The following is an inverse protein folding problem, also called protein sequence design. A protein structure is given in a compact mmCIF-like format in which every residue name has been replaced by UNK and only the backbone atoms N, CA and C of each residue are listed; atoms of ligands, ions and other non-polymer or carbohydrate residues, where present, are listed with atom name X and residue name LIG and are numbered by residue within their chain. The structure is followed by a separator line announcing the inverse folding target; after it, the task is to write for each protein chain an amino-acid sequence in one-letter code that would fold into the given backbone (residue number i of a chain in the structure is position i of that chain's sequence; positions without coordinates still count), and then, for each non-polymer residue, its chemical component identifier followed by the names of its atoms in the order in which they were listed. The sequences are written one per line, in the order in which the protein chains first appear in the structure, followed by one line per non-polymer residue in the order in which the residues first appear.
data_IF_749976259819
#
_entry.id   IF_749976259819
#
_cell.length_a   1.000
_cell.length_b   1.000
_cell.length_c   1.000
_cell.angle_alpha   90.00
_cell.angle_beta   90.00
_cell.angle_gamma   90.00
#
_symmetry.space_group_name_H-M   'P 1'
#
loop_
_entity.id
_entity.type
_entity.pdbx_description
1 polymer ?
#
# COMPACT_ATOMS: atom_id res chain seq x y z
N UNK A 1 -23.74 73.14 -6.81
CA UNK A 1 -23.48 73.26 -5.38
C UNK A 1 -24.78 72.15 -4.87
N UNK A 2 -24.53 71.17 -3.82
CA UNK A 2 -23.12 71.10 -2.76
C UNK A 2 -23.88 69.94 -1.64
N UNK A 3 -22.86 68.76 -1.44
CA UNK A 3 -22.49 68.24 -0.23
C UNK A 3 -24.32 68.28 0.27
N UNK A 4 -24.76 66.84 1.05
CA UNK A 4 -23.72 66.35 2.12
C UNK A 4 -23.80 64.96 2.71
N UNK A 5 -22.97 63.54 2.57
CA UNK A 5 -22.91 62.61 2.90
C UNK A 5 -23.70 62.29 5.07
N UNK A 6 -23.94 61.18 5.19
CA UNK A 6 -23.87 60.57 6.48
C UNK A 6 -24.22 58.93 6.11
N UNK A 7 -23.24 58.05 5.72
CA UNK A 7 -22.45 57.30 6.87
C UNK A 7 -23.24 56.04 7.80
N UNK A 8 -22.29 55.30 7.76
CA UNK A 8 -21.67 54.16 8.13
C UNK A 8 -22.90 53.16 8.92
N UNK A 9 -22.64 51.71 9.07
CA UNK A 9 -23.25 50.44 10.01
C UNK A 9 -24.06 49.43 9.19
N UNK A 10 -23.46 47.88 9.60
CA UNK A 10 -22.71 47.27 9.61
C UNK A 10 -21.90 45.94 9.02
N UNK A 11 -21.03 45.91 7.87
CA UNK A 11 -20.86 44.41 7.46
C UNK A 11 -19.48 44.21 8.13
N UNK A 12 -19.76 42.79 8.97
CA UNK A 12 -19.29 41.99 9.55
C UNK A 12 -18.26 41.05 8.47
N UNK A 13 -17.68 41.53 7.50
CA UNK A 13 -16.18 40.93 6.63
C UNK A 13 -15.06 40.88 7.66
N UNK A 14 -15.16 40.09 8.72
CA UNK A 14 -13.61 40.17 9.12
C UNK A 14 -13.42 38.70 9.78
N UNK A 15 -12.36 37.79 9.82
CA UNK A 15 -12.17 36.26 10.25
C UNK A 15 -12.48 35.36 9.33
N UNK A 16 -11.91 34.71 8.56
CA UNK A 16 -11.50 33.35 8.74
C UNK A 16 -10.08 33.47 7.82
N UNK A 17 -9.47 34.15 8.94
CA UNK A 17 -8.11 33.76 9.28
C UNK A 17 -7.47 33.14 10.16
N UNK A 18 -6.23 32.19 9.87
CA UNK A 18 -5.93 31.16 10.67
C UNK A 18 -6.38 30.70 11.88
N UNK A 19 -6.25 28.75 11.40
CA UNK A 19 -5.96 28.03 12.05
C UNK A 19 -5.56 26.84 11.07
N UNK A 20 -4.74 27.18 10.47
CA UNK A 20 -3.60 25.78 9.76
C UNK A 20 -2.88 24.97 10.77
N UNK A 21 -3.24 25.08 12.16
CA UNK A 21 -2.19 24.00 12.65
C UNK A 21 -1.84 22.85 11.66
N UNK A 22 -0.50 22.35 11.46
CA UNK A 22 0.22 21.38 10.32
C UNK A 22 -0.69 20.13 11.08
N UNK A 23 -2.36 19.80 10.14
CA UNK A 23 -2.38 18.77 11.21
C UNK A 23 -1.69 17.53 10.44
N UNK A 24 -1.31 16.60 11.78
CA UNK A 24 -0.63 15.27 11.69
C UNK A 24 -0.76 14.22 10.74
N UNK A 25 -0.29 14.23 9.29
CA UNK A 25 -0.97 13.45 8.60
C UNK A 25 -1.62 12.10 9.56
N UNK A 26 -2.73 11.80 9.66
CA UNK A 26 -3.60 10.52 10.26
C UNK A 26 -3.11 9.29 9.31
N UNK A 27 -2.47 8.27 9.67
CA UNK A 27 -2.65 7.10 9.25
C UNK A 27 -3.63 5.88 8.92
N UNK A 28 -5.14 6.84 9.11
CA UNK A 28 -6.42 6.59 8.63
C UNK A 28 -6.71 7.65 7.33
N UNK A 29 -5.91 8.54 7.08
CA UNK A 29 -6.74 8.89 6.30
C UNK A 29 -6.00 8.87 4.76
N UNK A 30 -6.96 8.15 4.21
CA UNK A 30 -7.03 7.79 2.44
C UNK A 30 -6.11 9.03 1.89
N UNK A 31 -6.65 10.25 2.11
CA UNK A 31 -6.57 11.05 1.09
C UNK A 31 -5.06 11.82 1.31
N UNK A 32 -4.79 11.80 2.71
CA UNK A 32 -3.32 12.33 2.99
C UNK A 32 -1.94 11.35 2.69
N UNK A 33 -2.50 9.86 2.68
CA UNK A 33 -1.55 8.63 2.71
C UNK A 33 -1.30 8.53 1.19
N UNK A 34 -2.44 8.56 0.24
CA UNK A 34 -2.35 8.26 -0.87
C UNK A 34 -1.29 10.23 -1.80
N UNK A 35 -1.61 11.33 -1.39
CA UNK A 35 -1.17 12.29 -1.44
C UNK A 35 0.49 12.05 -1.50
N UNK A 36 1.02 11.96 -0.34
CA UNK A 36 2.88 11.46 -0.44
C UNK A 36 2.63 10.23 -0.92
N UNK A 37 1.81 9.35 -1.35
CA UNK A 37 1.98 7.85 -2.50
C UNK A 37 2.59 8.85 -3.40
N UNK A 38 1.75 9.42 -3.99
CA UNK A 38 1.50 10.01 -5.38
C UNK A 38 2.23 10.85 -5.74
N UNK A 39 3.42 11.46 -4.78
CA UNK A 39 4.32 12.79 -4.91
C UNK A 39 5.75 11.93 -5.11
N UNK A 40 5.82 10.50 -5.68
CA UNK A 40 6.91 9.44 -5.71
C UNK A 40 6.97 8.50 -6.85
N UNK A 41 5.17 8.43 -7.42
CA UNK A 41 4.92 7.75 -8.33
C UNK A 41 4.06 8.25 -9.62
N UNK A 42 4.56 9.62 -10.12
CA UNK A 42 4.23 10.46 -10.81
C UNK A 42 3.98 10.37 -12.01
N UNK A 43 5.16 9.31 -12.90
CA UNK A 43 5.49 8.73 -13.98
C UNK A 43 4.67 7.24 -14.19
N UNK A 44 3.76 7.36 -15.59
CA UNK A 44 3.05 5.95 -15.10
C UNK A 44 3.92 4.43 -15.64
N UNK A 45 4.97 4.64 -16.20
CA UNK A 45 5.45 3.78 -16.19
C UNK A 45 6.58 3.37 -15.12
N UNK A 46 6.83 3.89 -13.97
CA UNK A 46 6.71 3.43 -12.55
C UNK A 46 5.71 3.14 -11.82
N UNK A 47 4.84 3.66 -12.16
CA UNK A 47 3.21 3.08 -11.57
C UNK A 47 3.38 1.92 -11.80
N UNK A 48 3.20 1.32 -13.16
CA UNK A 48 2.79 -0.16 -14.14
C UNK A 48 4.08 -0.95 -13.69
N UNK A 49 5.30 -0.55 -13.24
CA UNK A 49 6.44 -1.22 -12.46
C UNK A 49 6.20 -1.29 -11.11
N UNK A 50 5.22 -0.83 -10.52
CA UNK A 50 4.78 -1.06 -8.64
C UNK A 50 3.69 -1.91 -9.02
N UNK A 51 3.03 -1.47 -9.73
CA UNK A 51 1.47 -2.50 -9.73
C UNK A 51 1.55 -4.18 -9.93
N UNK A 52 2.47 -4.26 -10.29
CA UNK A 52 3.26 -5.67 -11.41
C UNK A 52 4.00 -6.02 -9.54
N UNK A 53 5.34 -5.35 -9.07
CA UNK A 53 6.12 -5.87 -8.35
C UNK A 53 5.65 -5.77 -7.16
N UNK A 54 4.82 -4.44 -6.45
CA UNK A 54 4.19 -4.79 -5.20
C UNK A 54 3.73 -5.94 -4.41
N UNK A 55 2.47 -6.27 -5.58
CA UNK A 55 2.00 -7.67 -5.03
C UNK A 55 2.92 -8.79 -4.61
N UNK A 56 4.46 -8.46 -5.90
CA UNK A 56 4.69 -10.03 -6.13
C UNK A 56 5.44 -10.01 -5.03
N UNK A 57 6.57 -9.19 -4.64
CA UNK A 57 6.95 -8.90 -3.46
C UNK A 57 6.62 -9.30 -2.15
N UNK A 58 5.35 -8.35 -2.06
CA UNK A 58 4.27 -8.90 -1.09
C UNK A 58 4.36 -10.34 -0.99
N UNK A 59 3.70 -11.26 -2.00
CA UNK A 59 3.24 -12.74 -1.80
C UNK A 59 4.75 -13.25 -1.65
N UNK A 60 5.75 -13.07 -2.06
CA UNK A 60 7.02 -13.88 -2.29
C UNK A 60 7.59 -13.71 -0.76
N UNK A 61 7.26 -11.79 -0.08
CA UNK A 61 8.24 -12.11 1.51
C UNK A 61 7.42 -12.91 2.54
N UNK A 62 5.61 -12.92 1.99
CA UNK A 62 5.15 -14.19 2.76
C UNK A 62 5.88 -15.62 2.44
N UNK A 63 6.10 -16.20 1.47
CA UNK A 63 6.82 -17.17 1.15
C UNK A 63 8.29 -17.28 2.24
N UNK A 64 8.87 -16.55 1.87
CA UNK A 64 10.32 -16.56 2.21
C UNK A 64 10.16 -16.40 3.72
N UNK A 65 9.36 -15.67 4.54
CA UNK A 65 9.20 -15.33 6.01
C UNK A 65 9.24 -16.41 6.73
N UNK A 66 8.22 -18.13 5.95
CA UNK A 66 8.23 -19.15 6.80
C UNK A 66 9.74 -19.53 6.92
N UNK A 67 10.94 -19.40 6.03
CA UNK A 67 12.13 -20.01 6.41
C UNK A 67 12.87 -19.32 7.32
N UNK A 68 12.17 -17.91 8.25
CA UNK A 68 12.97 -17.59 9.01
C UNK A 68 12.37 -17.79 10.66
N UNK A 69 13.32 -17.47 11.80
CA UNK A 69 13.16 -18.22 13.02
C UNK A 69 11.89 -17.55 13.69
N UNK A 70 11.17 -16.09 13.34
CA UNK A 70 10.63 -15.21 14.13
C UNK A 70 9.35 -16.05 13.90
N UNK A 71 8.76 -16.46 11.95
CA UNK A 71 7.97 -16.93 11.36
C UNK A 71 7.25 -18.09 12.60
N UNK A 72 8.98 -19.34 12.47
CA UNK A 72 8.61 -20.42 13.50
C UNK A 72 8.39 -20.33 14.64
N UNK A 73 8.36 -19.54 15.56
CA UNK A 73 8.53 -18.49 17.12
C UNK A 73 7.03 -18.31 17.27
N UNK A 74 6.27 -17.49 16.14
CA UNK A 74 5.15 -17.10 16.17
C UNK A 74 3.97 -17.59 15.68
N UNK A 75 4.65 -18.87 15.41
CA UNK A 75 3.74 -19.95 14.12
C UNK A 75 2.45 -20.62 15.30
N UNK A 76 1.20 -20.01 15.55
CA UNK A 76 0.35 -20.12 16.21
C UNK A 76 -0.83 -21.55 15.30
N UNK A 77 -0.30 -22.36 14.48
CA UNK A 77 0.02 -23.08 14.08
C UNK A 77 -0.21 -24.77 15.04
N UNK A 78 0.94 -24.45 15.61
CA UNK A 78 1.09 -25.31 16.76
C UNK A 78 0.38 -25.15 17.98
N UNK A 79 -0.47 -23.98 17.84
CA UNK A 79 -1.22 -24.33 19.25
C UNK A 79 -2.38 -25.03 18.32
N UNK A 80 -3.04 -25.68 19.62
CA UNK A 80 -4.00 -27.28 19.07
C UNK A 80 -5.23 -26.49 19.12
N UNK A 81 -5.59 -25.12 18.24
CA UNK A 81 -6.80 -25.22 17.46
C UNK A 81 -7.10 -26.04 16.36
N UNK A 82 -7.58 -26.78 16.45
CA UNK A 82 -7.87 -28.03 15.87
C UNK A 82 -7.98 -28.01 14.10
N UNK A 83 -7.55 -28.91 13.22
CA UNK A 83 -7.29 -28.97 11.78
C UNK A 83 -9.27 -28.82 11.46
N UNK A 84 -8.82 -27.54 10.28
CA UNK A 84 -9.50 -26.74 9.75
C UNK A 84 -9.81 -27.45 8.47
N UNK A 85 -11.19 -28.13 8.68
CA UNK A 85 -11.91 -28.82 7.97
C UNK A 85 -12.76 -28.13 6.74
N UNK A 86 -12.23 -27.97 5.04
CA UNK A 86 -13.50 -27.00 4.37
C UNK A 86 -14.50 -27.84 3.49
N UNK A 87 -15.55 -27.28 3.41
CA UNK A 87 -16.50 -28.15 2.57
C UNK A 87 -16.48 -28.09 1.25
N UNK A 88 -16.18 -29.54 0.65
CA UNK A 88 -15.93 -30.22 -0.33
C UNK A 88 -16.39 -29.31 -1.86
N UNK A 89 -17.29 -28.63 -1.45
CA UNK A 89 -17.45 -27.78 -2.96
C UNK A 89 -16.38 -26.78 -2.99
N UNK A 90 -15.77 -25.67 -1.88
CA UNK A 90 -15.01 -25.17 -1.64
C UNK A 90 -13.55 -25.66 -2.46
N UNK A 91 -13.29 -26.89 -2.08
CA UNK A 91 -11.98 -28.15 -2.29
C UNK A 91 -12.29 -28.00 -3.91
N UNK A 92 -13.34 -28.29 -4.43
CA UNK A 92 -13.43 -28.73 -5.74
C UNK A 92 -13.04 -27.57 -6.66
N UNK A 93 -13.18 -25.85 -6.43
CA UNK A 93 -12.49 -25.07 -7.16
C UNK A 93 -11.48 -25.08 -7.06
N UNK A 94 -10.46 -25.84 -6.27
CA UNK A 94 -8.80 -25.80 -6.58
C UNK A 94 -8.45 -24.32 -6.50
N UNK A 95 -9.17 -23.09 -6.03
CA UNK A 95 -8.87 -21.95 -5.59
C UNK A 95 -7.48 -21.93 -3.98
N UNK A 96 -8.88 -22.99 -3.17
CA UNK A 96 -8.54 -22.88 -2.14
C UNK A 96 -7.52 -24.62 -1.70
N UNK A 97 -7.45 -24.96 -2.67
CA UNK A 97 -6.37 -26.17 -2.19
C UNK A 97 -7.01 -27.36 -2.67
N UNK A 98 -6.47 -28.63 -2.32
CA UNK A 98 -6.74 -30.14 -2.44
C UNK A 98 -7.32 -30.72 -1.45
N UNK A 99 -8.31 -31.95 -1.58
CA UNK A 99 -8.93 -32.78 -0.18
C UNK A 99 -7.65 -33.12 0.65
N UNK A 100 -6.41 -32.96 0.74
CA UNK A 100 -4.92 -32.98 1.78
C UNK A 100 -5.02 -31.76 1.87
N UNK A 101 -5.24 -30.85 1.64
CA UNK A 101 -4.80 -29.13 1.98
C UNK A 101 -5.19 -29.13 3.47
N UNK A 102 -3.88 -28.59 4.22
CA UNK A 102 -3.93 -28.08 5.94
C UNK A 102 -4.29 -26.37 5.53
N UNK A 103 -5.08 -25.75 6.72
CA UNK A 103 -4.90 -25.13 6.87
C UNK A 103 -4.86 -24.33 7.89
N UNK A 104 -3.80 -23.60 8.30
CA UNK A 104 -2.95 -23.07 8.69
C UNK A 104 -2.97 -21.77 9.23
N UNK A 105 -3.74 -21.38 10.48
CA UNK A 105 -3.59 -20.59 10.87
C UNK A 105 -2.07 -19.76 11.74
N UNK A 106 -1.92 -19.63 10.70
CA UNK A 106 0.10 -18.61 11.11
C UNK A 106 0.51 -17.39 10.97
N UNK A 107 1.79 -16.57 10.84
CA UNK A 107 1.69 -15.61 10.69
C UNK A 107 1.71 -14.98 9.70
N UNK A 108 1.61 -15.65 8.31
CA UNK A 108 1.18 -15.39 6.94
C UNK A 108 -0.36 -15.12 7.00
N UNK A 109 -1.19 -15.93 7.77
CA UNK A 109 -2.56 -16.09 8.45
C UNK A 109 -2.85 -14.27 8.52
N UNK A 110 -2.23 -14.34 9.81
CA UNK A 110 -2.53 -13.07 10.35
C UNK A 110 -1.76 -11.57 9.50
N UNK A 111 -0.71 -11.70 9.39
CA UNK A 111 -0.09 -10.50 8.66
C UNK A 111 -1.44 -10.29 7.18
N UNK A 112 -1.76 -11.15 6.48
CA UNK A 112 -2.81 -10.89 5.50
C UNK A 112 -3.98 -10.86 5.97
N UNK A 113 -4.50 -10.83 6.98
CA UNK A 113 -5.52 -10.27 7.51
C UNK A 113 -5.83 -9.58 8.25
N UNK A 114 -4.35 -9.05 8.65
CA UNK A 114 -4.49 -7.39 9.45
C UNK A 114 -4.64 -6.83 8.37
N UNK A 115 -3.84 -7.09 7.16
CA UNK A 115 -3.35 -5.90 5.90
C UNK A 115 -5.36 -5.98 5.77
N UNK A 116 -6.09 -6.91 5.64
CA UNK A 116 -7.19 -6.89 5.07
C UNK A 116 -7.90 -5.36 5.97
N UNK A 117 -8.15 -6.05 6.82
CA UNK A 117 -9.01 -5.18 8.13
C UNK A 117 -8.03 -3.49 8.24
N UNK A 118 -7.08 -3.30 7.88
CA UNK A 118 -6.53 -2.20 7.97
C UNK A 118 -6.97 -1.17 7.10
N UNK A 119 -6.91 -1.86 5.07
CA UNK A 119 -7.15 -1.43 4.56
C UNK A 119 -8.74 -1.23 4.10
N UNK A 120 -9.59 -2.36 4.61
CA UNK A 120 -10.85 -1.77 4.93
C UNK A 120 -11.60 -0.40 5.82
N UNK A 121 -10.53 -0.52 6.75
CA UNK A 121 -10.83 0.45 7.82
C UNK A 121 -10.37 2.16 6.56
N UNK A 122 -9.62 2.01 6.13
CA UNK A 122 -8.91 3.12 5.14
C UNK A 122 -9.77 3.42 4.16
N UNK A 123 -10.13 2.22 3.10
CA UNK A 123 -11.17 2.74 2.37
C UNK A 123 -12.41 1.33 2.14
N UNK A 124 -13.29 1.45 2.91
CA UNK A 124 -14.13 0.03 3.03
C UNK A 124 -14.15 -0.64 1.95
N UNK A 125 -14.93 -0.14 0.56
CA UNK A 125 -15.13 -0.62 -0.58
C UNK A 125 -14.20 -1.39 -1.35
N UNK A 126 -13.12 -0.71 -1.41
CA UNK A 126 -11.93 -0.80 -2.35
C UNK A 126 -11.20 -2.29 -1.24
N UNK A 127 -10.87 -1.67 0.24
CA UNK A 127 -10.36 -2.93 0.94
C UNK A 127 -11.30 -4.04 1.13
N UNK A 128 -12.45 -4.36 1.22
CA UNK A 128 -13.01 -5.06 1.05
C UNK A 128 -13.04 -5.98 -0.71
N UNK A 129 -12.81 -5.49 -1.37
CA UNK A 129 -12.42 -5.71 -3.07
C UNK A 129 -11.02 -6.42 -3.01
N UNK A 130 -10.48 -6.17 -2.26
CA UNK A 130 -8.73 -6.84 -2.30
C UNK A 130 -8.87 -7.50 -1.17
N UNK A 131 -9.22 -7.80 -0.06
CA UNK A 131 -9.07 -8.91 0.67
C UNK A 131 -9.56 -10.06 0.72
N UNK A 132 -9.92 -10.44 -0.32
CA UNK A 132 -9.63 -11.88 -1.01
C UNK A 132 -8.35 -12.37 -1.30
N UNK A 133 -7.71 -11.27 -2.49
CA UNK A 133 -6.69 -11.67 -3.12
C UNK A 133 -5.71 -11.98 -2.21
N UNK A 134 -5.43 -10.96 -0.52
CA UNK A 134 -4.93 -10.48 0.27
C UNK A 134 -4.82 -11.95 1.32
N UNK A 135 -5.69 -12.78 1.51
CA UNK A 135 -6.04 -13.77 2.20
C UNK A 135 -5.63 -15.10 1.46
N UNK A 136 -6.11 -15.14 0.11
CA UNK A 136 -5.31 -16.00 -0.85
C UNK A 136 -4.29 -15.69 -0.44
N UNK A 137 -3.39 -14.77 -0.80
CA UNK A 137 -1.96 -14.65 -0.81
C UNK A 137 -1.21 -15.57 0.55
N UNK A 138 -1.92 -15.46 1.53
CA UNK A 138 -1.68 -15.63 2.54
C UNK A 138 -1.50 -16.90 3.00
N UNK A 139 -2.81 -18.17 2.37
CA UNK A 139 -3.23 -19.38 2.08
C UNK A 139 -2.32 -19.70 1.22
N UNK A 140 -1.82 -19.35 -0.42
CA UNK A 140 -1.12 -20.01 -1.32
C UNK A 140 0.06 -20.00 -0.20
N UNK A 141 0.69 -19.04 0.13
CA UNK A 141 2.00 -19.00 1.09
C UNK A 141 2.22 -19.95 1.32
N UNK A 142 1.17 -20.60 2.69
CA UNK A 142 1.03 -21.73 3.12
C UNK A 142 0.99 -23.16 1.92
N UNK A 143 0.21 -22.92 1.41
CA UNK A 143 0.14 -24.59 0.26
C UNK A 143 1.36 -24.63 -0.42
N UNK A 144 1.76 -23.92 -0.77
CA UNK A 144 3.57 -23.76 -1.45
C UNK A 144 4.38 -25.07 -1.03
N UNK A 145 4.24 -24.26 0.26
CA UNK A 145 5.26 -25.51 1.66
C UNK A 145 4.63 -26.28 2.03
N UNK A 146 3.54 -27.11 1.83
CA UNK A 146 3.07 -28.05 2.55
C UNK A 146 3.68 -29.25 1.64
N UNK A 147 4.62 -30.39 2.01
CA UNK A 147 5.06 -32.11 1.98
C UNK A 147 4.23 -32.36 1.52
N UNK A 148 2.98 -32.75 1.83
CA UNK A 148 2.04 -33.62 1.82
C UNK A 148 0.99 -33.34 -0.05
N UNK A 149 1.79 -31.78 -0.36
CA UNK A 149 0.96 -31.73 -1.15
C UNK A 149 1.94 -31.12 -2.78
N UNK A 150 3.70 -31.84 -2.41
CA UNK A 150 4.30 -31.43 -3.19
C UNK A 150 4.91 -32.25 -3.78
N UNK A 151 3.88 -33.05 -4.85
CA UNK A 151 4.73 -34.17 -5.81
C UNK A 151 6.00 -34.26 -6.02
N UNK A 152 6.37 -35.71 -6.64
CA UNK A 152 7.84 -35.83 -7.00
C UNK A 152 8.02 -34.87 -7.92
N UNK A 153 7.24 -34.55 -8.57
CA UNK A 153 7.30 -33.54 -9.84
C UNK A 153 7.84 -32.18 -9.48
N UNK A 154 7.08 -31.50 -8.44
CA UNK A 154 7.26 -30.58 -7.78
C UNK A 154 8.53 -29.99 -7.29
N UNK A 155 8.78 -28.27 -7.19
CA UNK A 155 10.20 -28.22 -6.82
C UNK A 155 10.52 -28.56 -5.36
N UNK A 156 11.11 -28.99 -4.71
CA UNK A 156 11.92 -29.18 -3.27
C UNK A 156 11.68 -27.92 -2.43
N UNK A 157 11.36 -27.58 -1.51
CA UNK A 157 11.23 -26.13 -0.70
C UNK A 157 12.23 -25.22 -0.77
N UNK A 158 13.90 -25.76 -0.67
CA UNK A 158 15.00 -25.49 -1.18
C UNK A 158 14.66 -25.02 -2.54
N UNK A 159 14.29 -25.20 -3.53
CA UNK A 159 14.51 -24.53 -4.77
C UNK A 159 13.10 -23.73 -4.92
N UNK A 160 12.16 -23.92 -4.60
CA UNK A 160 11.10 -22.88 -4.27
C UNK A 160 11.30 -21.65 -3.54
N UNK A 161 12.18 -21.88 -2.42
CA UNK A 161 12.88 -20.50 -1.72
C UNK A 161 13.89 -19.74 -2.56
N UNK A 162 14.73 -20.51 -3.32
CA UNK A 162 15.35 -20.07 -5.07
C UNK A 162 14.84 -19.37 -5.42
N UNK A 163 13.77 -19.83 -5.97
CA UNK A 163 13.05 -19.43 -7.50
C UNK A 163 12.59 -18.19 -6.60
N UNK A 164 11.65 -17.88 -5.62
CA UNK A 164 11.04 -16.98 -4.66
C UNK A 164 11.93 -15.77 -4.49
N UNK A 165 13.03 -16.55 -3.77
CA UNK A 165 14.12 -15.23 -3.62
C UNK A 165 14.77 -14.29 -4.92
N UNK A 166 14.87 -15.11 -6.05
CA UNK A 166 15.05 -14.79 -7.13
C UNK A 166 13.82 -13.85 -7.87
N UNK A 167 12.85 -14.16 -7.67
CA UNK A 167 11.62 -13.07 -7.94
C UNK A 167 11.55 -11.75 -6.76
N UNK A 168 11.97 -12.34 -6.01
CA UNK A 168 11.94 -11.19 -4.90
C UNK A 168 13.00 -9.67 -5.16
N UNK A 169 14.64 -10.13 -5.36
CA UNK A 169 14.95 -9.58 -5.67
C UNK A 169 14.49 -8.86 -6.91
N UNK A 170 14.51 -9.79 -7.74
CA UNK A 170 14.59 -9.29 -9.26
C UNK A 170 13.45 -8.29 -9.08
N UNK A 171 11.96 -8.06 -8.72
CA UNK A 171 11.18 -7.14 -8.31
C UNK A 171 11.57 -5.74 -7.39
N UNK A 172 12.54 -5.73 -6.51
CA UNK A 172 13.11 -4.65 -5.62
C UNK A 172 13.91 -4.43 -6.96
N UNK A 173 14.83 -4.62 -7.51
CA UNK A 173 15.61 -4.36 -8.39
C UNK A 173 14.79 -3.16 -9.48
N UNK A 174 14.01 -3.65 -10.00
CA UNK A 174 13.05 -3.05 -10.81
C UNK A 174 12.30 -1.66 -10.20
N UNK A 175 12.05 -1.78 -9.45
CA UNK A 175 11.59 -0.96 -8.38
C UNK A 175 12.31 0.32 -8.42
N UNK A 176 13.68 0.40 -7.72
CA UNK A 176 14.66 1.04 -7.89
C UNK A 176 15.11 1.44 -8.77
N UNK A 177 15.22 0.93 -10.01
CA UNK A 177 15.37 1.08 -11.39
C UNK A 177 14.51 2.42 -11.63
N UNK A 178 12.81 1.87 -11.86
CA UNK A 178 11.83 2.87 -11.78
C UNK A 178 12.14 3.89 -10.87
N UNK A 179 12.12 4.30 -9.66
CA UNK A 179 12.37 5.52 -9.50
C UNK A 179 13.64 6.22 -9.76
N UNK A 180 14.90 5.39 -9.71
CA UNK A 180 16.03 6.26 -10.54
C UNK A 180 15.71 6.46 -11.93
N UNK A 181 15.36 5.47 -12.82
CA UNK A 181 15.41 6.25 -13.93
C UNK A 181 14.33 7.39 -14.34
N UNK A 182 12.83 6.87 -13.90
CA UNK A 182 11.62 7.72 -14.48
C UNK A 182 11.52 8.46 -13.49
N UNK A 183 11.63 8.31 -12.12
CA UNK A 183 11.68 9.62 -10.95
C UNK A 183 12.56 11.00 -10.52
N UNK A 184 14.03 9.99 -10.71
CA UNK A 184 14.92 10.79 -10.78
C UNK A 184 15.09 11.53 -9.25
N UNK A 185 13.67 10.84 -8.53
CA UNK A 185 14.24 11.30 -6.76
C UNK A 185 14.54 9.54 -5.77
N UNK A 186 14.72 9.64 -4.89
CA UNK A 186 14.73 8.66 -3.71
C UNK A 186 13.92 7.97 -3.47
N UNK A 187 13.74 6.91 -3.28
CA UNK A 187 12.25 6.00 -3.07
C UNK A 187 11.85 6.89 -1.44
N UNK A 188 10.49 6.50 -1.89
CA UNK A 188 9.55 6.87 -0.41
C UNK A 188 10.12 6.13 0.56
N UNK A 189 10.83 5.19 0.15
CA UNK A 189 10.86 3.95 1.33
C UNK A 189 12.12 5.03 2.88
N UNK A 190 12.96 5.52 2.28
CA UNK A 190 13.65 6.00 2.68
C UNK A 190 13.26 7.04 3.85
N UNK A 191 11.91 8.51 3.49
CA UNK A 191 11.51 8.89 4.01
C UNK A 191 10.01 8.68 4.90
N UNK A 192 9.65 7.23 4.50
CA UNK A 192 8.64 6.75 5.33
C UNK A 192 8.57 5.52 5.19
N UNK A 193 9.15 4.26 5.84
CA UNK A 193 9.25 3.17 5.86
C UNK A 193 7.83 2.46 5.88
N UNK A 194 6.97 2.80 6.66
CA UNK A 194 5.58 2.23 6.97
C UNK A 194 4.79 2.21 6.35
N UNK A 195 4.32 3.50 5.26
CA UNK A 195 3.93 3.94 4.49
C UNK A 195 4.35 3.34 2.77
N UNK A 196 5.96 3.24 2.80
CA UNK A 196 6.17 2.25 1.67
C UNK A 196 6.12 1.12 1.41
N UNK A 197 5.38 0.60 2.95
CA UNK A 197 5.87 -1.35 2.79
C UNK A 197 4.19 -1.52 3.02
N UNK A 198 3.54 -1.43 4.15
CA UNK A 198 2.40 -1.38 4.39
C UNK A 198 1.41 -0.72 3.25
N UNK A 199 0.84 0.60 2.50
CA UNK A 199 0.34 1.25 2.12
C UNK A 199 1.18 1.06 0.50
N UNK A 200 1.92 0.99 0.09
CA UNK A 200 1.94 0.52 -0.94
C UNK A 200 0.93 -0.32 -1.94
N UNK A 201 1.14 -1.63 -1.22
CA UNK A 201 0.75 -2.79 -1.26
C UNK A 201 -1.04 -2.50 -1.59
N UNK A 202 -1.65 -1.38 -0.94
CA UNK A 202 -3.25 -1.14 -1.07
C UNK A 202 -3.37 0.15 -2.26
N UNK A 203 -1.78 0.97 -2.26
CA UNK A 203 -2.14 1.82 -3.90
C UNK A 203 -1.70 1.71 -4.99
N UNK A 204 -1.35 0.32 -5.15
CA UNK A 204 -1.24 0.29 -6.44
C UNK A 204 -2.39 -0.89 -6.67
N UNK A 205 -3.24 -1.03 -5.67
CA UNK A 205 -4.52 -1.98 -5.79
C UNK A 205 -5.67 -0.44 -6.11
N UNK A 206 -5.13 0.54 -5.77
CA UNK A 206 -6.57 1.66 -5.90
C UNK A 206 -5.95 2.25 -7.14
N UNK A 207 -4.89 2.31 -7.55
CA UNK A 207 -4.26 2.29 -8.87
C UNK A 207 -4.90 1.55 -9.95
N UNK A 208 -5.49 0.36 -9.68
CA UNK A 208 -5.82 -0.49 -10.75
C UNK A 208 -7.49 0.32 -10.67
N UNK A 209 -8.03 0.21 -9.63
CA UNK A 209 -9.23 0.48 -9.29
C UNK A 209 -9.70 1.74 -10.33
N UNK A 210 -8.59 2.87 -9.58
CA UNK A 210 -8.91 4.03 -10.43
C UNK A 210 -8.65 4.39 -11.89
N UNK A 211 -7.75 2.64 -12.55
CA UNK A 211 -7.89 2.81 -13.69
C UNK A 211 -9.42 2.07 -14.30
N UNK A 212 -10.22 1.48 -13.62
CA UNK A 212 -11.44 0.72 -13.71
C UNK A 212 -12.78 1.43 -13.83
N UNK A 213 -12.09 2.98 -13.14
CA UNK A 213 -13.66 4.42 -13.27
C UNK A 213 -13.55 4.29 -11.56
N UNK A 214 -13.17 3.38 -10.57
CA UNK A 214 -13.23 3.48 -9.26
C UNK A 214 -13.27 5.34 -8.53
N UNK A 215 -14.62 5.33 -7.90
CA UNK A 215 -14.77 6.88 -7.57
C UNK A 215 -13.96 7.98 -8.06
N UNK A 216 -14.37 8.28 -9.69
CA UNK A 216 -13.34 9.27 -10.19
C UNK A 216 -13.18 10.98 -9.77
N UNK A 217 -14.46 10.88 -8.74
CA UNK A 217 -14.19 12.36 -8.09
C UNK A 217 -13.28 12.40 -6.93
N UNK A 218 -13.16 11.46 -6.05
CA UNK A 218 -11.87 11.15 -5.49
C UNK A 218 -10.61 11.34 -6.10
N UNK A 219 -10.85 10.46 -7.22
CA UNK A 219 -9.31 10.39 -8.43
C UNK A 219 -8.80 11.68 -8.55
N UNK A 220 -10.26 12.60 -9.00
CA UNK A 220 -9.55 13.82 -9.50
C UNK A 220 -8.53 14.83 -8.31
N UNK A 221 -9.49 14.70 -7.15
CA UNK A 221 -9.44 15.43 -5.71
C UNK A 221 -7.71 15.14 -5.61
N UNK A 222 -7.77 13.43 -5.74
CA UNK A 222 -6.02 13.46 -5.39
C UNK A 222 -5.29 13.84 -6.54
N UNK A 223 -5.35 13.65 -7.94
CA UNK A 223 -4.61 14.26 -8.62
C UNK A 223 -4.15 16.05 -8.89
N UNK A 224 -5.16 16.78 -7.98
CA UNK A 224 -5.09 18.25 -7.83
C UNK A 224 -4.43 18.12 -6.64
N UNK A 225 -4.89 17.41 -5.85
CA UNK A 225 -3.34 17.78 -4.15
C UNK A 225 -1.95 16.87 -5.06
N UNK A 226 -2.04 15.91 -5.24
CA UNK A 226 -0.66 15.68 -5.69
C UNK A 226 0.45 16.89 -6.57
N UNK A 227 -0.85 17.03 -7.75
CA UNK A 227 0.39 17.85 -8.81
C UNK A 227 0.54 19.47 -8.03
N UNK A 228 -0.21 19.75 -6.92
CA UNK A 228 0.19 21.05 -6.13
C UNK A 228 1.41 20.77 -5.73
N UNK A 229 1.12 19.12 -4.59
CA UNK A 229 2.43 19.46 -3.96
C UNK A 229 3.73 19.18 -4.87
N UNK A 230 3.79 18.45 -5.91
CA UNK A 230 4.47 18.22 -7.03
C UNK A 230 5.25 19.66 -7.62
N UNK A 231 4.25 20.49 -8.01
CA UNK A 231 4.83 21.83 -8.35
C UNK A 231 5.52 22.74 -6.95
N UNK A 232 5.06 22.59 -5.83
CA UNK A 232 5.58 22.99 -4.52
C UNK A 232 6.93 22.65 -4.56
N UNK A 233 7.14 21.22 -4.82
CA UNK A 233 8.68 20.36 -4.57
C UNK A 233 9.22 21.17 -6.18
N UNK A 234 9.02 21.00 -7.10
CA UNK A 234 9.91 21.32 -8.16
C UNK A 234 10.31 23.25 -7.87
N UNK A 235 9.32 24.03 -7.18
CA UNK A 235 9.64 25.23 -7.21
C UNK A 235 10.62 24.94 -6.00
N UNK A 236 10.74 24.33 -4.96
CA UNK A 236 11.66 24.55 -4.02
C UNK A 236 13.21 24.07 -4.23
N UNK A 237 12.67 23.32 -5.40
CA UNK A 237 14.38 22.37 -6.10
C UNK A 237 14.30 23.79 -6.76
N UNK A 238 13.80 24.30 -7.62
CA UNK A 238 14.60 25.85 -8.32
C UNK A 238 15.14 27.02 -7.60
N UNK A 239 14.50 26.77 -6.26
CA UNK A 239 14.70 28.69 -6.03
C UNK A 239 15.37 28.08 -4.16
N UNK A 240 16.15 27.35 -3.98
CA UNK A 240 16.26 26.91 -2.19
C UNK A 240 16.34 28.17 -1.20
N UNK A 241 16.77 29.22 -1.61
CA UNK A 241 16.49 30.47 -1.06
C UNK A 241 15.06 30.87 -0.34
N UNK A 242 13.67 30.50 -0.70
CA UNK A 242 12.87 30.71 -0.42
C UNK A 242 12.27 29.99 0.62
N UNK A 243 12.84 28.67 0.44
CA UNK A 243 12.30 28.12 1.60
C UNK A 243 12.35 28.16 3.26
N UNK A 244 13.23 28.90 3.03
CA UNK A 244 14.51 29.44 4.47
C UNK A 244 13.59 30.53 5.20
N UNK A 245 13.12 31.22 4.95
CA UNK A 245 12.45 32.71 4.87
C UNK A 245 11.07 32.06 5.50
N UNK A 246 10.15 31.30 5.88
CA UNK A 246 8.72 31.03 5.95
C UNK A 246 9.04 29.96 7.01
N UNK A 247 10.09 29.31 7.41
CA UNK A 247 10.02 28.29 8.71
C UNK A 247 11.24 29.53 9.92
N UNK A 248 11.49 30.60 9.77
CA UNK A 248 11.98 31.65 10.59
C UNK A 248 10.79 32.99 10.94
N UNK A 249 9.57 32.55 10.50
CA UNK A 249 8.72 33.60 10.71
C UNK A 249 7.55 33.39 11.73
N UNK A 250 7.41 31.83 12.10
CA UNK A 250 6.24 31.27 12.63
C UNK A 250 6.94 30.99 14.22
#
# INVERSE_FOLDING_TARGET
MSSTQTDSKDEPHHQEHQNTKRRARSIFNLEDQFEFYGQYHSNPVNVYIHIICVPLIFFTSLILAHNTRLFQLTDISKLKFGKISLPDQLLATGILGKESTNYDLNLATITTLGYALYFIALEPLAGLLYSPILILMGHWSNVLLQPNLNSQASPSNANLYKITFGIWVFSWVLQFLGHGKFEKRAPALIDNLFQSIVLAVFFVWMEVLFKLGYRPSLKQKLDHKINNALSKYRASKANPQSSSVNDKAN
#
